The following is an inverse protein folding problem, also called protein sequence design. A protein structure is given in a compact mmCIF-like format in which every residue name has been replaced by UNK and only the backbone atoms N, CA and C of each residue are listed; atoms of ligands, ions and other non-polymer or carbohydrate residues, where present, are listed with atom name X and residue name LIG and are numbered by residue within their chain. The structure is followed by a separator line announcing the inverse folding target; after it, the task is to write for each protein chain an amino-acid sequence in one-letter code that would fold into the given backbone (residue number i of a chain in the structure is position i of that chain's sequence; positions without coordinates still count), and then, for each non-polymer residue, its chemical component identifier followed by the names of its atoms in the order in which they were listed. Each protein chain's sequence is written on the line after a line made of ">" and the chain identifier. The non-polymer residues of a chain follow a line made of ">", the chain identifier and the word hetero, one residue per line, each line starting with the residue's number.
data_IF_099929867950
#
_entry.id   IF_099929867950
#
_cell.length_a   1.000
_cell.length_b   1.000
_cell.length_c   1.000
_cell.angle_alpha   90.00
_cell.angle_beta   90.00
_cell.angle_gamma   90.00
#
_symmetry.space_group_name_H-M   'P 1'
#
loop_
_entity.id
_entity.type
_entity.pdbx_description
1 polymer ?
#
# COMPACT_ATOMS: atom_id res chain seq x y z
N UNK A 1 42.88 -12.73 22.10
CA UNK A 1 42.40 -11.98 22.07
C UNK A 1 41.50 -11.54 20.69
N UNK A 2 42.41 -11.19 20.02
CA UNK A 2 42.45 -10.21 18.82
C UNK A 2 41.47 -10.32 17.92
N UNK A 3 41.00 -11.93 17.36
CA UNK A 3 40.64 -12.91 16.50
C UNK A 3 39.01 -12.36 17.07
N UNK A 4 38.70 -12.36 17.91
CA UNK A 4 37.14 -12.51 18.85
C UNK A 4 36.68 -11.41 18.83
N UNK A 5 37.56 -9.96 18.63
CA UNK A 5 36.94 -9.02 18.84
C UNK A 5 37.22 -8.55 17.25
N UNK A 6 37.77 -9.30 16.28
CA UNK A 6 37.17 -8.67 14.83
C UNK A 6 36.18 -9.17 14.53
N UNK A 7 35.42 -10.73 15.04
CA UNK A 7 33.77 -10.90 14.89
C UNK A 7 32.68 -10.32 14.81
N UNK A 8 33.19 -9.28 16.10
CA UNK A 8 31.58 -8.46 16.77
C UNK A 8 31.50 -7.32 16.05
N UNK A 9 32.57 -6.77 15.09
CA UNK A 9 32.63 -5.49 14.09
C UNK A 9 31.99 -6.02 12.62
N UNK A 10 31.81 -6.83 12.63
CA UNK A 10 31.07 -7.47 11.21
C UNK A 10 29.58 -7.99 11.10
N UNK A 11 28.80 -7.29 12.57
CA UNK A 11 27.52 -7.23 12.66
C UNK A 11 27.25 -5.72 12.20
N UNK A 12 28.03 -4.87 12.74
CA UNK A 12 27.74 -3.43 12.60
C UNK A 12 27.86 -3.10 11.03
N UNK A 13 27.92 -3.83 9.73
CA UNK A 13 27.86 -3.46 8.56
C UNK A 13 26.57 -3.70 7.73
N UNK A 14 25.98 -4.82 8.24
CA UNK A 14 24.67 -5.19 7.73
C UNK A 14 23.44 -4.01 8.31
N UNK A 15 23.27 -2.43 7.89
CA UNK A 15 22.37 -1.66 8.25
C UNK A 15 21.59 -2.08 7.74
N UNK A 16 19.99 -2.47 7.82
CA UNK A 16 18.54 -2.58 7.29
C UNK A 16 18.91 -1.35 6.56
N UNK A 17 18.62 -1.20 5.16
CA UNK A 17 18.04 0.36 4.45
C UNK A 17 16.98 0.36 5.16
N UNK A 18 16.46 1.28 6.00
CA UNK A 18 15.12 1.58 6.48
C UNK A 18 14.73 2.53 5.82
N UNK A 19 14.07 2.27 4.64
CA UNK A 19 13.35 2.99 4.34
C UNK A 19 11.95 3.71 5.22
N UNK A 20 12.05 5.07 5.26
CA UNK A 20 10.83 5.86 5.84
C UNK A 20 9.68 5.85 4.96
N UNK A 21 8.86 5.46 5.21
CA UNK A 21 7.68 5.38 4.67
C UNK A 21 6.45 7.01 4.53
N UNK A 22 6.64 7.74 4.08
CA UNK A 22 5.92 8.62 4.01
C UNK A 22 4.57 8.69 3.19
N UNK A 23 3.90 8.04 4.50
CA UNK A 23 2.42 7.75 4.34
C UNK A 23 1.82 8.32 4.13
N UNK A 24 1.84 10.19 3.74
CA UNK A 24 1.18 11.79 3.49
C UNK A 24 1.53 11.41 1.82
N UNK A 25 2.77 11.50 1.56
CA UNK A 25 3.07 11.16 0.04
C UNK A 25 2.28 10.05 -0.96
N UNK A 26 2.53 9.00 0.08
CA UNK A 26 1.58 7.73 -0.36
C UNK A 26 0.22 7.78 -0.55
N UNK A 27 -0.85 8.97 0.13
CA UNK A 27 -2.06 9.25 0.33
C UNK A 27 -1.93 9.80 -1.55
N UNK A 28 -0.97 11.00 -1.10
CA UNK A 28 -1.10 11.94 -2.11
C UNK A 28 -0.92 11.40 -3.84
N UNK A 29 -0.22 10.16 -3.75
CA UNK A 29 -0.62 9.22 -4.65
C UNK A 29 -1.44 8.55 -5.77
N UNK A 30 -2.69 8.65 -4.82
CA UNK A 30 -4.00 8.37 -4.97
C UNK A 30 -5.12 9.77 -5.76
N UNK A 31 -5.34 9.71 -6.84
CA UNK A 31 -6.29 10.45 -7.07
C UNK A 31 -7.42 9.73 -6.93
N UNK A 32 -8.08 10.62 -5.90
CA UNK A 32 -9.52 10.42 -4.87
C UNK A 32 -10.33 10.00 -5.85
N UNK A 33 -10.16 11.03 -6.83
CA UNK A 33 -11.81 11.25 -8.05
C UNK A 33 -11.57 9.53 -8.42
N UNK A 34 -11.11 9.44 -9.19
CA UNK A 34 -10.16 8.47 -9.55
C UNK A 34 -10.76 7.02 -9.04
N UNK A 35 -10.82 7.27 -8.07
CA UNK A 35 -10.44 5.85 -6.84
C UNK A 35 -11.90 5.85 -6.55
N UNK A 36 -12.53 6.93 -6.43
CA UNK A 36 -13.85 6.83 -6.32
C UNK A 36 -14.77 6.60 -7.37
N UNK A 37 -14.44 6.79 -8.82
CA UNK A 37 -15.24 6.18 -10.30
C UNK A 37 -14.81 4.90 -10.15
N UNK A 38 -13.80 4.43 -9.24
CA UNK A 38 -13.45 2.69 -9.38
C UNK A 38 -14.78 2.18 -8.91
N UNK A 39 -15.58 2.34 -7.89
CA UNK A 39 -16.14 1.78 -7.22
C UNK A 39 -17.77 1.91 -7.85
N UNK A 40 -18.46 0.64 -7.92
CA UNK A 40 -19.56 0.59 -8.32
C UNK A 40 -20.48 0.95 -7.52
N UNK A 41 -21.19 1.65 -7.11
CA UNK A 41 -22.02 2.50 -5.62
C UNK A 41 -22.99 1.28 -5.30
N UNK A 42 -23.54 0.87 -6.38
CA UNK A 42 -25.08 0.04 -6.27
C UNK A 42 -24.57 -1.35 -6.05
N UNK A 43 -23.43 -2.04 -6.91
CA UNK A 43 -23.06 -3.06 -6.64
C UNK A 43 -22.51 -3.14 -4.76
N UNK A 44 -21.70 -2.11 -4.47
CA UNK A 44 -20.86 -2.03 -2.96
C UNK A 44 -22.49 -2.33 -2.29
N UNK A 45 -23.68 -1.32 -2.16
CA UNK A 45 -24.73 -1.51 -1.23
C UNK A 45 -25.56 -2.58 -1.11
N UNK A 46 -25.32 -3.42 -2.61
CA UNK A 46 -25.87 -4.38 -2.52
C UNK A 46 -25.15 -5.96 -1.72
N UNK A 47 -23.97 -5.51 -1.41
CA UNK A 47 -22.70 -6.10 -0.58
C UNK A 47 -23.42 -6.44 1.44
N UNK A 48 -24.31 -5.52 1.55
CA UNK A 48 -24.40 -4.95 3.21
C UNK A 48 -25.80 -5.65 3.38
N UNK A 49 -26.09 -6.01 4.14
CA UNK A 49 -27.46 -6.99 4.38
C UNK A 49 -27.79 -6.56 6.50
N UNK A 50 -28.70 -7.12 6.82
CA UNK A 50 -28.83 -7.04 7.98
C UNK A 50 -27.89 -8.01 8.51
N UNK A 51 -27.50 -9.18 8.27
CA UNK A 51 -26.63 -10.67 8.49
C UNK A 51 -25.27 -9.46 8.65
N UNK A 52 -24.95 -8.66 8.04
CA UNK A 52 -22.93 -8.21 8.21
C UNK A 52 -23.23 -7.81 6.27
N UNK A 53 -21.76 -8.01 6.31
CA UNK A 53 -20.99 -7.37 5.14
C UNK A 53 -20.57 -8.74 4.23
N UNK A 54 -21.01 -9.02 2.95
CA UNK A 54 -20.08 -9.63 2.44
C UNK A 54 -19.14 -9.38 1.39
N UNK A 55 -17.65 -8.96 2.15
CA UNK A 55 -16.62 -8.85 1.82
C UNK A 55 -16.29 -8.88 0.27
N UNK A 56 -16.55 -10.28 -0.10
CA UNK A 56 -15.99 -10.91 -1.77
C UNK A 56 -17.21 -10.22 -2.42
N UNK A 57 -18.50 -9.84 -2.32
CA UNK A 57 -19.19 -9.45 -3.32
C UNK A 57 -18.71 -7.48 -3.44
N UNK A 58 -18.54 -7.20 -1.72
CA UNK A 58 -17.70 -5.44 -2.09
C UNK A 58 -16.54 -5.75 -2.81
N UNK A 59 -15.66 -6.14 -2.52
CA UNK A 59 -14.62 -6.00 -3.48
C UNK A 59 -14.60 -6.26 -5.06
N UNK A 60 -16.08 -6.98 -5.18
CA UNK A 60 -16.94 -7.31 -6.64
C UNK A 60 -16.91 -6.06 -7.24
N UNK A 61 -17.21 -4.74 -6.40
CA UNK A 61 -17.34 -3.55 -6.81
C UNK A 61 -16.55 -3.05 -6.95
N UNK A 62 -15.33 -3.25 -7.03
CA UNK A 62 -14.38 -2.53 -7.25
C UNK A 62 -13.94 -3.04 -8.43
N UNK A 63 -13.85 -2.10 -9.46
CA UNK A 63 -12.72 -2.19 -10.91
C UNK A 63 -11.46 -1.89 -10.67
N UNK A 64 -10.87 -2.75 -10.63
CA UNK A 64 -9.31 -3.16 -10.46
C UNK A 64 -8.44 -2.50 -11.58
N UNK A 65 -9.34 -2.03 -12.69
CA UNK A 65 -8.77 -1.49 -13.62
C UNK A 65 -8.39 -0.14 -13.96
N UNK A 66 -9.84 0.43 -13.08
CA UNK A 66 -9.98 1.94 -13.09
C UNK A 66 -9.36 2.37 -10.93
N UNK A 67 -9.08 1.37 -10.94
CA UNK A 67 -8.43 1.74 -9.68
C UNK A 67 -6.70 1.77 -9.54
N UNK A 68 -6.27 1.05 -10.74
CA UNK A 68 -4.88 0.85 -11.08
C UNK A 68 -4.63 2.32 -11.67
N UNK A 69 -5.48 3.01 -12.54
CA UNK A 69 -5.56 4.03 -13.08
C UNK A 69 -5.11 5.52 -12.04
N UNK A 70 -6.17 5.49 -10.98
CA UNK A 70 -6.28 6.16 -9.73
C UNK A 70 -4.70 6.45 -9.08
N UNK A 71 -3.58 5.32 -9.15
CA UNK A 71 -2.39 5.17 -8.31
C UNK A 71 -1.35 6.02 -9.40
N UNK A 72 -0.58 6.41 -8.88
CA UNK A 72 0.66 7.47 -9.12
C UNK A 72 1.83 6.58 -9.01
N UNK A 73 2.52 5.46 -9.52
CA UNK A 73 2.93 4.22 -9.18
C UNK A 73 4.32 5.18 -9.36
N UNK A 74 4.94 6.34 -9.48
CA UNK A 74 6.04 6.74 -9.44
C UNK A 74 6.31 7.55 -8.16
N UNK A 75 5.59 8.50 -7.46
CA UNK A 75 5.26 9.17 -6.77
C UNK A 75 4.86 8.01 -5.56
N UNK A 76 3.82 7.03 -5.79
CA UNK A 76 4.38 5.85 -4.31
C UNK A 76 5.39 5.26 -4.49
N UNK A 77 6.24 5.35 -5.38
CA UNK A 77 7.48 4.98 -4.89
C UNK A 77 8.47 5.38 -4.30
N UNK A 78 8.21 6.69 -4.78
CA UNK A 78 9.60 8.01 -3.95
C UNK A 78 8.92 7.53 -2.55
N UNK A 79 7.43 7.88 -2.07
CA UNK A 79 7.36 7.40 -1.01
C UNK A 79 7.66 6.33 -0.07
N UNK A 80 7.91 5.14 -0.68
CA UNK A 80 8.33 3.72 -0.33
C UNK A 80 10.01 3.88 -0.21
N UNK A 81 10.69 4.90 -0.44
CA UNK A 81 11.84 5.22 -1.12
C UNK A 81 12.71 4.32 -1.73
N UNK A 82 11.91 3.89 -3.41
CA UNK A 82 12.40 3.55 -4.35
C UNK A 82 12.79 4.46 -5.59
#
# INVERSE_FOLDING_TARGET
>A
MKIKALFFIMIFITSPLVNAVDFGKLTDSVDKNKASEAVDKDKLKGSVSADGVDYKAAAGAVDKGKAKEAVDVDKARGALGY
#
